data_IF_623559862013
#
_entry.id   IF_623559862013
#
_cell.length_a   1.000
_cell.length_b   1.000
_cell.length_c   1.000
_cell.angle_alpha   90.00
_cell.angle_beta   90.00
_cell.angle_gamma   90.00
#
_symmetry.space_group_name_H-M   'P 1'
#
loop_
_entity.id
_entity.type
_entity.pdbx_description
1 polymer ?
#
# COMPACT_ATOMS: atom_id res chain seq x y z
N UNK A 1 -11.52 -0.07 -8.65
CA UNK A 1 -12.59 -0.70 -8.06
C UNK A 1 -13.84 -1.63 -8.80
N UNK A 2 -14.57 -2.40 -8.44
CA UNK A 2 -15.60 -3.29 -8.91
C UNK A 2 -16.85 -3.79 -8.02
N UNK A 3 -17.91 -3.69 -8.21
CA UNK A 3 -18.46 -4.37 -7.28
C UNK A 3 -19.09 -4.62 -6.02
N UNK A 4 -17.71 -5.66 -6.15
CA UNK A 4 -18.03 -6.39 -4.40
C UNK A 4 -16.84 -5.15 -3.71
N UNK A 5 -15.97 -4.59 -4.24
CA UNK A 5 -15.80 -3.43 -3.27
C UNK A 5 -16.67 -2.08 -2.84
N UNK A 6 -17.64 -1.94 -3.61
CA UNK A 6 -18.65 -1.03 -3.60
C UNK A 6 -19.98 -1.65 -2.67
N UNK A 7 -19.78 -2.81 -2.37
CA UNK A 7 -20.82 -3.84 -1.48
C UNK A 7 -19.96 -3.78 -0.09
N UNK A 8 -19.03 -3.38 -0.17
CA UNK A 8 -18.66 -3.38 1.61
C UNK A 8 -18.57 -2.16 2.18
N UNK A 9 -18.36 -1.04 0.82
CA UNK A 9 -18.94 0.41 1.51
C UNK A 9 -20.15 0.65 1.82
N UNK A 10 -20.65 -0.07 1.21
CA UNK A 10 -22.30 -0.37 1.63
C UNK A 10 -22.40 -1.21 2.83
N UNK A 11 -21.70 -2.26 3.14
CA UNK A 11 -21.59 -2.94 4.71
C UNK A 11 -21.82 -1.57 5.91
N UNK A 12 -20.05 -0.49 5.54
CA UNK A 12 -19.93 0.29 6.08
C UNK A 12 -20.99 1.09 6.67
N UNK A 13 -21.66 1.80 5.57
CA UNK A 13 -22.59 2.62 5.57
C UNK A 13 -23.75 2.23 6.30
N UNK A 14 -23.73 0.76 6.63
CA UNK A 14 -24.85 0.24 7.38
C UNK A 14 -24.38 0.22 8.66
N UNK A 15 -23.18 0.29 9.02
CA UNK A 15 -22.44 0.46 10.43
C UNK A 15 -22.42 -1.72 10.36
N UNK A 16 -22.45 -2.47 9.74
CA UNK A 16 -22.37 -3.79 9.81
C UNK A 16 -20.69 -4.53 8.77
N UNK A 17 -19.95 -3.52 9.07
CA UNK A 17 -18.39 -3.26 8.67
C UNK A 17 -17.68 -3.61 9.69
N UNK A 18 -16.93 -4.61 10.26
CA UNK A 18 -15.83 -4.47 11.42
C UNK A 18 -14.84 -3.79 10.76
N UNK A 19 -14.07 -4.80 10.00
CA UNK A 19 -12.72 -4.56 9.26
C UNK A 19 -13.01 -5.28 8.01
N UNK A 20 -12.05 -4.72 7.04
CA UNK A 20 -11.42 -5.31 5.47
C UNK A 20 -10.46 -5.97 5.51
N UNK A 21 -9.70 -7.38 6.23
CA UNK A 21 -8.63 -8.30 5.93
C UNK A 21 -8.36 -8.32 4.57
N UNK A 22 -7.31 -8.13 3.93
CA UNK A 22 -7.49 -8.01 2.35
C UNK A 22 -5.72 -8.54 2.33
N UNK A 23 -5.42 -9.48 1.48
CA UNK A 23 -4.38 -10.15 1.23
C UNK A 23 -4.04 -9.10 -0.43
N UNK A 24 -4.45 -8.64 -1.42
CA UNK A 24 -4.29 -7.67 -2.24
C UNK A 24 -3.48 -6.73 -1.59
N UNK A 25 -3.12 -6.33 -2.61
CA UNK A 25 -1.82 -4.67 -2.09
C UNK A 25 -2.10 -3.73 -3.73
N UNK A 26 -3.03 -3.76 -4.12
CA UNK A 26 -3.79 -2.52 -4.66
C UNK A 26 -4.33 -1.73 -4.30
N UNK A 27 -5.25 -1.00 -3.21
CA UNK A 27 -5.87 -0.25 -2.74
C UNK A 27 -6.93 -0.03 -2.83
N UNK A 28 -7.61 -0.89 -4.04
CA UNK A 28 -9.19 -0.92 -4.27
C UNK A 28 -10.05 -1.12 -3.49
N UNK A 29 -10.16 -1.44 -2.20
CA UNK A 29 -10.85 -1.07 -1.00
C UNK A 29 -10.97 0.28 -0.54
N UNK A 30 -9.98 0.98 -0.46
CA UNK A 30 -9.72 2.46 0.25
C UNK A 30 -10.23 3.18 -1.14
N UNK A 31 -9.52 3.02 -2.18
CA UNK A 31 -10.04 4.09 -3.71
C UNK A 31 -12.02 3.39 -3.57
N UNK A 32 -12.28 2.31 -3.41
CA UNK A 32 -13.67 2.44 -3.38
C UNK A 32 -14.31 3.15 -2.21
N UNK A 33 -14.14 3.49 -1.69
CA UNK A 33 -14.53 4.50 -0.39
C UNK A 33 -14.56 3.74 0.82
N UNK A 34 -13.88 2.88 1.34
CA UNK A 34 -13.74 1.73 2.23
C UNK A 34 -12.81 2.61 3.69
N UNK A 35 -13.69 2.89 4.58
CA UNK A 35 -12.42 3.97 5.81
C UNK A 35 -11.78 3.11 5.69
N UNK A 36 -9.91 3.56 6.06
CA UNK A 36 -8.42 3.12 6.06
C UNK A 36 -8.41 2.09 7.16
N UNK A 37 -8.50 3.26 8.39
CA UNK A 37 -8.64 2.37 9.46
C UNK A 37 -8.98 1.33 9.83
N UNK A 38 -10.15 1.07 8.55
CA UNK A 38 -10.93 -0.66 8.70
C UNK A 38 -10.13 -1.39 7.63
N UNK A 39 -9.60 -0.80 6.98
CA UNK A 39 -8.66 -1.74 6.08
C UNK A 39 -7.29 -2.44 6.50
N UNK A 40 -6.96 -3.83 6.85
CA UNK A 40 -5.86 -4.31 7.32
C UNK A 40 -5.45 -4.69 5.75
N UNK A 41 -4.18 -4.39 5.31
CA UNK A 41 -3.60 -4.77 4.24
C UNK A 41 -2.85 -5.90 4.61
N UNK A 42 -2.53 -7.26 4.98
CA UNK A 42 -1.86 -8.83 5.35
C UNK A 42 -0.51 -8.48 4.64
N UNK A 43 -0.71 -7.81 3.80
CA UNK A 43 0.76 -7.74 2.75
C UNK A 43 1.30 -6.80 2.28
N UNK A 44 0.89 -6.05 2.96
CA UNK A 44 1.70 -4.44 2.46
C UNK A 44 0.28 -3.58 1.55
N UNK A 45 1.29 -2.89 0.58
CA UNK A 45 0.58 -1.75 0.00
C UNK A 45 1.40 -1.59 -1.33
N UNK A 46 0.84 -1.41 -2.40
CA UNK A 46 1.98 -0.83 -3.71
C UNK A 46 1.77 0.66 -3.66
N UNK A 47 0.85 1.29 -2.62
CA UNK A 47 0.72 2.73 -2.55
C UNK A 47 1.79 3.27 -2.00
N UNK A 48 2.71 2.54 -1.25
CA UNK A 48 4.19 3.10 -0.89
C UNK A 48 5.41 2.52 -1.60
N UNK A 49 6.44 3.15 -0.88
CA UNK A 49 7.90 2.76 -1.29
C UNK A 49 8.38 2.57 0.16
N UNK A 50 8.73 1.90 0.43
CA UNK A 50 9.59 1.81 1.93
C UNK A 50 11.17 1.34 1.94
N UNK A 51 11.63 1.81 3.04
CA UNK A 51 13.25 1.45 3.06
C UNK A 51 12.99 0.61 3.59
N UNK A 52 14.00 -0.47 3.20
CA UNK A 52 14.31 -1.98 4.11
C UNK A 52 15.27 -1.97 5.17
N UNK A 53 15.87 -0.76 5.67
CA UNK A 53 16.92 -0.41 6.60
C UNK A 53 16.40 -0.15 8.15
N UNK A 54 15.22 1.13 7.57
CA UNK A 54 14.87 2.58 7.92
C UNK A 54 13.38 2.40 8.17
N UNK A 55 12.88 1.56 7.73
CA UNK A 55 11.59 1.85 7.25
C UNK A 55 10.54 3.11 6.74
N UNK A 56 11.80 3.72 6.40
CA UNK A 56 11.02 5.37 6.18
C UNK A 56 10.52 5.47 4.76
N UNK A 57 9.16 5.49 4.64
CA UNK A 57 8.00 5.61 3.99
C UNK A 57 8.03 6.70 2.85
N UNK A 58 7.79 6.63 1.62
CA UNK A 58 7.17 7.85 0.46
C UNK A 58 6.27 7.36 0.04
N UNK A 59 5.28 7.79 -0.58
CA UNK A 59 4.20 8.30 -1.71
C UNK A 59 4.97 7.15 -2.70
N UNK A 60 4.68 6.33 -3.28
CA UNK A 60 4.52 5.76 -4.50
C UNK A 60 4.76 6.76 -5.77
N UNK A 61 3.49 7.27 -6.12
CA UNK A 61 3.55 8.51 -6.86
C UNK A 61 4.76 9.66 -6.73
N UNK A 62 5.10 10.15 -5.46
CA UNK A 62 6.31 10.63 -5.56
C UNK A 62 7.52 10.34 -5.79
N UNK A 63 7.92 9.03 -5.40
CA UNK A 63 8.95 7.94 -5.96
C UNK A 63 9.38 7.59 -7.14
N UNK A 64 8.00 7.20 -8.17
CA UNK A 64 8.11 6.77 -9.25
C UNK A 64 8.52 7.53 -10.23
N UNK A 65 8.54 8.47 -10.27
CA UNK A 65 9.38 9.33 -11.47
C UNK A 65 11.23 9.72 -11.35
N UNK A 66 11.66 8.92 -10.28
CA UNK A 66 13.03 9.38 -9.55
C UNK A 66 13.45 7.33 -9.95
N UNK A 67 12.88 6.91 -10.73
CA UNK A 67 13.15 5.95 -10.62
C UNK A 67 13.23 5.07 -12.75
N UNK A 68 14.47 4.75 -13.07
CA UNK A 68 14.88 4.80 -14.02
C UNK A 68 15.15 3.38 -14.80
N UNK A 69 15.02 2.89 -16.23
CA UNK A 69 15.35 2.00 -16.74
C UNK A 69 16.78 1.51 -16.71
N UNK A 70 17.50 2.18 -16.03
CA UNK A 70 18.92 1.70 -15.99
C UNK A 70 19.32 2.19 -14.42
N UNK A 71 20.41 1.57 -13.99
CA UNK A 71 21.30 1.68 -12.83
C UNK A 71 20.05 1.43 -11.57
N UNK A 72 20.45 1.41 -10.66
CA UNK A 72 20.06 1.04 -9.01
C UNK A 72 18.52 1.96 -8.84
N UNK A 73 17.98 0.97 -8.15
CA UNK A 73 16.60 2.18 -7.45
C UNK A 73 17.32 3.77 -6.83
N UNK A 74 16.70 4.87 -6.48
CA UNK A 74 17.33 5.88 -5.82
C UNK A 74 17.21 5.21 -4.21
N UNK A 75 18.38 5.38 -3.44
CA UNK A 75 18.57 5.01 -2.09
C UNK A 75 17.55 5.81 -1.03
N UNK A 76 17.54 5.17 -0.08
CA UNK A 76 16.69 6.17 0.82
C UNK A 76 17.06 7.36 1.65
N UNK A 77 16.32 8.55 1.46
CA UNK A 77 17.18 9.77 1.65
C UNK A 77 17.20 10.20 3.29
N UNK A 78 17.12 9.18 4.53
CA UNK A 78 17.17 9.28 5.37
C UNK A 78 18.29 8.11 6.22
N UNK A 79 18.59 7.53 5.17
CA UNK A 79 19.99 6.50 5.46
C UNK A 79 20.46 5.88 4.85
N UNK A 80 20.50 5.94 3.50
CA UNK A 80 20.86 5.23 2.27
C UNK A 80 20.34 4.24 1.53
N UNK A 81 19.74 3.66 2.95
CA UNK A 81 19.44 2.04 2.21
C UNK A 81 18.37 1.92 1.24
N UNK A 82 18.11 0.46 0.61
CA UNK A 82 17.23 0.12 -0.42
C UNK A 82 16.23 0.29 -0.27
N UNK A 83 15.60 1.20 -1.68
CA UNK A 83 13.96 1.28 -1.58
C UNK A 83 13.18 0.47 -2.30
N UNK A 84 12.28 0.22 -1.66
CA UNK A 84 10.86 -1.42 -2.28
C UNK A 84 9.82 -0.82 -2.45
N UNK A 85 8.42 -0.94 -2.97
CA UNK A 85 7.26 -1.06 -2.77
C UNK A 85 7.04 -1.91 -1.35
N UNK A 86 5.93 -0.71 -0.38
CA UNK A 86 5.78 -1.36 0.98
C UNK A 86 4.62 -2.59 0.77
N UNK A 87 5.28 -3.58 0.25
CA UNK A 87 4.71 -4.87 -0.21
C UNK A 87 5.77 -6.17 0.53
N UNK A 88 4.85 -6.52 1.62
CA UNK A 88 5.47 -8.01 2.11
C UNK A 88 5.84 -8.95 0.68
N UNK A 89 7.15 -9.73 0.76
CA UNK A 89 7.72 -10.44 0.58
C UNK A 89 8.17 -11.88 1.12
N UNK A 90 8.05 -12.43 0.51
CA UNK A 90 8.26 -14.25 1.12
C UNK A 90 10.04 -13.87 1.82
N UNK A 91 10.01 -14.40 3.18
CA UNK A 91 10.99 -14.03 4.13
C UNK A 91 10.72 -12.80 5.02
N UNK A 92 9.88 -12.08 4.78
CA UNK A 92 9.98 -10.48 5.70
C UNK A 92 8.61 -11.03 6.89
#
# INVERSE_FOLDING_TARGET
PNAAHQAVVTLDELGKLGAVITQNVDGLHQVAGTPPDKVIELHGTTRHVACLSCSHRVPRDAFQPLVTTEGDAPACEACGGLMKPATISFGQ
#
